data_IF_957854680738
#
_entry.id   IF_957854680738
#
_cell.length_a   1.000
_cell.length_b   1.000
_cell.length_c   1.000
_cell.angle_alpha   90.00
_cell.angle_beta   90.00
_cell.angle_gamma   90.00
#
_symmetry.space_group_name_H-M   'P 1'
#
loop_
_entity.id
_entity.type
_entity.pdbx_description
1 polymer ?
#
# COMPACT_ATOMS: atom_id res chain seq x y z
N UNK A 1 -24.08 0.84 16.44
CA UNK A 1 -25.02 0.99 15.53
C UNK A 1 -24.79 0.03 14.27
N UNK A 2 -25.96 -0.27 14.21
CA UNK A 2 -26.04 -1.68 13.26
C UNK A 2 -26.08 -0.47 11.40
N UNK A 3 -25.20 -1.17 10.82
CA UNK A 3 -25.66 -0.72 9.14
C UNK A 3 -26.96 -0.39 8.77
N UNK A 4 -27.74 0.79 8.29
CA UNK A 4 -29.00 0.54 7.73
C UNK A 4 -28.55 0.20 6.32
N UNK A 5 -30.04 -0.52 5.78
CA UNK A 5 -30.04 -0.86 4.79
C UNK A 5 -29.69 0.25 3.63
N UNK A 6 -29.00 0.38 2.82
CA UNK A 6 -28.38 0.93 1.96
C UNK A 6 -27.30 1.67 1.98
N UNK A 7 -26.88 2.07 3.73
CA UNK A 7 -25.79 2.35 3.93
C UNK A 7 -24.59 1.70 3.62
N UNK A 8 -23.62 2.78 3.63
CA UNK A 8 -21.96 1.83 2.98
C UNK A 8 -21.13 2.42 4.14
N UNK A 9 -20.40 1.61 4.89
CA UNK A 9 -19.32 2.05 5.21
C UNK A 9 -17.82 1.50 4.84
N UNK A 10 -17.10 1.68 5.77
CA UNK A 10 -15.44 1.86 5.20
C UNK A 10 -15.21 0.33 4.60
N UNK A 11 -15.69 -0.78 5.05
CA UNK A 11 -15.30 -2.06 4.79
C UNK A 11 -16.13 -1.78 2.94
N UNK A 12 -17.04 -1.56 2.40
CA UNK A 12 -17.77 -1.30 1.49
C UNK A 12 -16.88 -0.66 0.31
N UNK A 13 -15.97 0.38 0.72
CA UNK A 13 -15.72 1.05 -0.01
C UNK A 13 -13.95 0.27 -0.15
N UNK A 14 -13.78 -0.13 0.78
CA UNK A 14 -12.25 -0.63 0.65
C UNK A 14 -12.50 -2.37 -0.23
N UNK A 15 -13.69 -2.96 -0.43
CA UNK A 15 -13.48 -3.98 -1.18
C UNK A 15 -13.87 -3.32 -2.64
N UNK A 16 -14.67 -2.07 -2.94
CA UNK A 16 -14.98 -1.52 -4.31
C UNK A 16 -13.38 -1.28 -4.55
N UNK A 17 -12.51 -0.41 -3.96
CA UNK A 17 -11.37 -0.26 -4.12
C UNK A 17 -10.50 -1.34 -4.65
N UNK A 18 -10.56 -2.42 -4.36
CA UNK A 18 -9.71 -3.73 -4.83
C UNK A 18 -10.46 -4.01 -6.49
N UNK A 19 -11.98 -3.54 -5.93
CA UNK A 19 -12.26 -4.29 -7.14
C UNK A 19 -12.19 -3.52 -8.67
N UNK A 20 -11.99 -1.88 -8.37
CA UNK A 20 -11.95 -1.01 -9.22
C UNK A 20 -9.91 -1.11 -9.43
N UNK A 21 -9.41 -1.28 -8.79
CA UNK A 21 -7.88 -1.93 -8.88
C UNK A 21 -7.35 -2.61 -10.03
N UNK A 22 -8.09 -3.77 -9.65
CA UNK A 22 -7.78 -4.93 -10.56
C UNK A 22 -8.62 -4.51 -11.79
N UNK A 23 -9.52 -3.67 -12.39
CA UNK A 23 -10.39 -3.17 -13.34
C UNK A 23 -9.67 -2.36 -13.78
N UNK A 24 -8.34 -2.01 -13.35
CA UNK A 24 -7.94 -0.69 -13.62
C UNK A 24 -8.18 1.01 -13.52
N UNK A 25 -9.38 0.52 -12.99
CA UNK A 25 -9.92 1.90 -12.61
C UNK A 25 -8.83 2.87 -11.51
N UNK A 26 -8.24 3.36 -11.76
CA UNK A 26 -7.55 4.11 -10.64
C UNK A 26 -7.94 5.32 -9.86
N UNK A 27 -8.51 6.20 -10.66
CA UNK A 27 -9.41 7.37 -10.12
C UNK A 27 -10.16 6.66 -8.89
N UNK A 28 -11.05 5.55 -9.42
CA UNK A 28 -12.17 5.00 -8.24
C UNK A 28 -11.49 4.70 -7.38
N UNK A 29 -10.56 3.56 -7.82
CA UNK A 29 -10.00 3.23 -6.33
C UNK A 29 -9.58 4.17 -5.53
N UNK A 30 -8.57 5.12 -6.21
CA UNK A 30 -8.29 6.54 -5.18
C UNK A 30 -9.44 6.83 -4.18
N UNK A 31 -10.45 7.51 -5.11
CA UNK A 31 -11.43 7.86 -4.36
C UNK A 31 -11.89 6.79 -3.26
N UNK A 32 -12.38 5.76 -3.70
CA UNK A 32 -12.86 4.80 -2.61
C UNK A 32 -12.25 4.48 -1.34
N UNK A 33 -10.24 4.47 -2.01
CA UNK A 33 -9.31 4.17 -0.29
C UNK A 33 -9.37 5.18 0.24
N UNK A 34 -9.73 6.59 0.05
CA UNK A 34 -9.59 8.00 0.45
C UNK A 34 -10.63 7.77 1.65
N UNK A 35 -12.15 7.50 0.94
CA UNK A 35 -13.23 7.18 1.79
C UNK A 35 -12.88 6.14 3.08
N UNK A 36 -12.54 5.41 2.69
CA UNK A 36 -12.35 4.31 3.73
C UNK A 36 -11.31 4.83 4.87
N UNK A 37 -11.05 5.62 4.39
CA UNK A 37 -9.66 5.78 5.50
C UNK A 37 -10.18 6.98 5.86
N UNK A 38 -10.94 7.87 6.02
CA UNK A 38 -12.18 8.86 6.42
C UNK A 38 -12.81 8.22 7.37
N UNK A 39 -13.19 7.48 7.18
CA UNK A 39 -14.52 6.55 8.00
C UNK A 39 -13.61 5.52 8.99
N UNK A 40 -12.23 5.50 9.01
CA UNK A 40 -11.53 4.33 9.39
C UNK A 40 -9.78 4.63 9.37
N UNK A 41 -9.45 6.35 10.30
CA UNK A 41 -8.28 6.88 9.84
C UNK A 41 -7.15 6.07 10.38
N UNK A 42 -7.49 5.22 11.23
CA UNK A 42 -5.94 4.79 12.05
C UNK A 42 -5.85 3.34 11.60
N UNK A 43 -6.64 3.06 10.50
CA UNK A 43 -6.45 1.55 9.87
C UNK A 43 -5.45 1.40 8.74
N UNK A 44 -4.13 1.07 9.51
CA UNK A 44 -2.80 0.62 8.54
C UNK A 44 -3.20 -0.20 7.26
N UNK A 45 -3.75 -0.85 7.09
CA UNK A 45 -4.75 -1.81 5.94
C UNK A 45 -4.90 -0.84 4.68
N UNK A 46 -5.86 0.33 5.13
CA UNK A 46 -6.43 1.34 4.05
C UNK A 46 -5.53 2.31 3.62
N UNK A 47 -4.39 2.18 4.93
CA UNK A 47 -3.33 3.27 4.32
C UNK A 47 -2.44 2.75 3.02
N UNK A 48 -2.17 1.68 3.46
CA UNK A 48 -1.20 0.63 2.62
C UNK A 48 -1.69 0.45 1.48
N UNK A 49 -3.27 0.08 1.46
CA UNK A 49 -4.16 0.29 0.10
C UNK A 49 -3.89 1.35 -0.51
N UNK A 50 -4.26 2.66 0.08
CA UNK A 50 -4.09 3.78 -0.47
C UNK A 50 -2.53 3.93 -0.97
N UNK A 51 -1.59 3.68 -0.40
CA UNK A 51 0.18 3.86 -1.16
C UNK A 51 0.05 3.09 -2.21
N UNK A 52 -0.62 1.41 -2.27
CA UNK A 52 -0.61 0.64 -3.56
C UNK A 52 -1.33 1.43 -4.66
N UNK A 53 -2.16 2.24 -4.26
CA UNK A 53 -3.37 2.78 -5.50
C UNK A 53 -2.63 4.01 -5.89
N UNK A 54 -1.50 4.80 -5.23
CA UNK A 54 -0.49 6.04 -5.59
C UNK A 54 0.93 5.03 -6.48
N UNK A 55 1.09 3.80 -5.79
CA UNK A 55 1.99 3.62 -6.92
C UNK A 55 1.45 2.77 -7.80
N UNK A 56 0.51 2.36 -8.31
CA UNK A 56 -0.11 1.71 -9.91
C UNK A 56 -0.29 2.86 -10.56
N UNK A 57 -0.61 4.28 -9.74
CA UNK A 57 -0.43 5.40 -10.97
C UNK A 57 0.68 5.99 -11.67
N UNK A 58 1.85 6.00 -10.50
CA UNK A 58 3.07 6.43 -10.94
C UNK A 58 3.05 7.46 -9.89
N UNK A 59 2.53 8.12 -8.70
CA UNK A 59 3.03 8.75 -7.83
C UNK A 59 3.45 7.97 -6.75
N UNK A 60 4.72 7.60 -7.06
CA UNK A 60 5.68 7.18 -5.96
C UNK A 60 5.89 7.96 -4.76
N UNK A 61 6.30 9.43 -5.26
CA UNK A 61 6.71 10.24 -3.99
C UNK A 61 5.60 9.98 -2.94
N UNK A 62 4.62 10.00 -3.13
CA UNK A 62 3.04 10.25 -2.23
C UNK A 62 3.15 8.84 -1.60
N UNK A 63 3.37 7.76 -2.48
CA UNK A 63 3.45 6.62 -2.13
C UNK A 63 4.26 6.27 -0.66
N UNK A 64 5.70 6.83 -1.06
CA UNK A 64 6.77 6.96 -0.12
C UNK A 64 6.17 7.36 1.29
N UNK A 65 5.52 8.55 1.05
CA UNK A 65 5.51 9.65 2.39
C UNK A 65 4.28 8.61 3.29
N UNK A 66 3.13 8.06 1.97
CA UNK A 66 2.38 7.21 3.18
C UNK A 66 2.79 5.85 3.62
N UNK A 67 3.82 5.34 3.58
CA UNK A 67 4.68 4.06 3.73
C UNK A 67 5.44 4.62 4.92
N UNK A 68 5.97 5.83 4.53
CA UNK A 68 6.64 5.97 5.50
C UNK A 68 5.98 6.70 7.18
N UNK A 69 4.54 7.30 6.66
CA UNK A 69 4.02 7.20 7.77
C UNK A 69 3.55 6.00 8.70
N UNK A 70 3.28 4.89 7.99
CA UNK A 70 2.82 3.79 8.60
C UNK A 70 3.70 3.33 9.26
N UNK A 71 5.03 3.47 9.07
CA UNK A 71 5.97 2.31 9.70
C UNK A 71 6.72 3.60 11.14
N UNK A 72 5.65 4.86 11.19
CA UNK A 72 5.72 5.59 11.95
C UNK A 72 5.03 5.04 13.53
N UNK A 73 3.90 4.71 12.68
CA UNK A 73 3.23 3.64 13.70
C UNK A 73 3.47 2.34 14.00
N UNK A 74 3.62 1.64 12.74
CA UNK A 74 3.88 0.49 12.79
C UNK A 74 5.06 0.20 12.46
N UNK A 75 6.81 0.38 12.80
CA UNK A 75 8.26 -0.20 12.36
C UNK A 75 8.08 -1.79 11.93
N UNK A 76 7.55 -2.23 11.74
CA UNK A 76 7.63 -4.14 11.93
C UNK A 76 6.51 -4.47 10.97
N UNK A 77 5.94 -3.46 10.01
CA UNK A 77 4.98 -3.53 9.19
C UNK A 77 5.43 -4.03 8.01
N UNK A 78 5.64 -4.98 7.32
CA UNK A 78 6.94 -5.72 6.51
C UNK A 78 6.08 -5.58 5.43
N UNK A 79 4.93 -5.25 4.97
CA UNK A 79 4.29 -5.03 3.42
C UNK A 79 4.76 -3.47 3.32
N UNK A 80 5.10 -1.96 4.24
CA UNK A 80 5.15 -1.06 4.10
C UNK A 80 6.87 -1.06 3.48
N UNK A 81 7.41 -1.80 4.33
CA UNK A 81 9.01 -2.11 3.50
C UNK A 81 9.13 -2.70 1.91
N UNK A 82 8.20 -4.03 1.45
CA UNK A 82 8.36 -4.29 0.37
C UNK A 82 7.81 -3.53 -0.82
N UNK A 83 6.85 -2.50 -0.59
CA UNK A 83 6.13 -1.64 -0.98
C UNK A 83 7.49 -0.49 -1.59
N UNK A 84 7.69 0.12 -0.11
CA UNK A 84 8.80 1.15 -0.35
C UNK A 84 10.29 0.87 -1.61
N UNK A 85 10.42 -0.50 -1.55
CA UNK A 85 11.20 -1.03 -2.48
C UNK A 85 10.49 -0.69 -3.63
N UNK A 86 9.44 -1.06 -4.44
CA UNK A 86 8.53 -1.18 -5.60
C UNK A 86 8.79 0.33 -5.88
N UNK A 87 8.24 1.27 -4.98
CA UNK A 87 8.68 2.64 -5.07
C UNK A 87 9.87 3.31 -5.68
N UNK A 88 10.59 2.77 -5.12
CA UNK A 88 12.41 3.25 -5.18
C UNK A 88 13.09 1.97 -6.63
N UNK A 89 12.41 1.02 -6.44
CA UNK A 89 12.88 0.62 -8.07
C UNK A 89 12.03 1.58 -9.31
N UNK A 90 11.26 2.00 -9.09
CA UNK A 90 10.43 3.07 -9.94
C UNK A 90 11.49 4.00 -10.15
N UNK A 91 11.89 4.88 -9.13
CA UNK A 91 13.04 5.73 -9.41
C UNK A 91 14.26 5.90 -9.01
N UNK A 92 14.74 3.93 -9.88
CA UNK A 92 15.90 3.90 -10.08
C UNK A 92 17.06 3.85 -9.28
N UNK A 93 16.22 3.71 -7.44
CA UNK A 93 16.90 3.63 -6.48
C UNK A 93 16.95 2.08 -6.29
N UNK A 94 17.61 1.28 -6.75
CA UNK A 94 17.47 -0.25 -6.98
C UNK A 94 19.14 -0.55 -5.40
N UNK A 95 20.02 -0.09 -5.00
CA UNK A 95 20.26 -0.32 -3.70
C UNK A 95 19.22 -0.29 -2.63
N UNK A 96 18.62 0.95 -2.49
CA UNK A 96 17.77 1.31 -1.16
C UNK A 96 16.55 0.22 -1.54
N UNK A 97 16.00 0.16 -2.60
CA UNK A 97 14.95 -0.60 -2.87
C UNK A 97 15.11 -1.78 -2.12
N UNK A 98 16.43 -2.85 -2.36
CA UNK A 98 17.27 -4.00 -1.76
C UNK A 98 17.43 -4.09 -0.58
N UNK A 99 17.73 -2.83 0.09
CA UNK A 99 17.67 -2.69 1.75
C UNK A 99 16.34 -3.04 2.15
N UNK A 100 15.46 -2.23 1.43
CA UNK A 100 14.09 -2.00 2.27
C UNK A 100 13.30 -3.99 1.55
N UNK A 101 13.22 -4.27 0.47
CA UNK A 101 13.40 -5.83 0.53
C UNK A 101 13.47 -6.95 1.11
N UNK A 102 15.01 -6.46 2.03
CA UNK A 102 15.53 -7.14 2.66
C UNK A 102 15.13 -7.02 4.26
N UNK A 103 14.23 -5.83 3.82
CA UNK A 103 14.27 -5.83 5.92
C UNK A 103 12.06 -6.17 5.80
N UNK A 104 11.97 -6.30 4.73
CA UNK A 104 10.72 -7.00 4.46
C UNK A 104 10.63 -8.22 4.46
N UNK A 105 11.60 -8.75 4.48
CA UNK A 105 11.38 -10.45 4.62
C UNK A 105 12.43 -10.76 6.22
N UNK A 106 13.05 -10.10 6.93
CA UNK A 106 13.38 -9.83 7.87
C UNK A 106 12.02 -9.99 8.78
N UNK A 107 10.90 -9.02 8.03
CA UNK A 107 9.96 -9.34 8.86
C UNK A 107 8.73 -10.17 8.63
N UNK A 108 9.30 -10.78 7.54
CA UNK A 108 8.25 -12.07 7.45
C UNK A 108 7.16 -12.13 5.98
N UNK A 109 7.65 -11.39 5.39
CA UNK A 109 6.83 -10.74 4.33
C UNK A 109 6.74 -11.97 3.02
N UNK A 110 5.58 -12.29 2.51
CA UNK A 110 5.98 -14.20 1.97
C UNK A 110 5.86 -13.69 0.61
N UNK A 111 6.11 -12.23 -0.04
CA UNK A 111 6.04 -12.06 -1.16
C UNK A 111 7.04 -10.81 -1.83
N UNK A 112 8.16 -11.22 -0.94
CA UNK A 112 9.48 -10.89 -0.99
C UNK A 112 10.43 -11.24 -1.67
N UNK A 113 10.38 -12.25 -1.71
CA UNK A 113 11.85 -13.43 -2.08
C UNK A 113 11.88 -13.33 -3.90
N UNK A 114 11.27 -13.38 -4.70
CA UNK A 114 11.58 -13.44 -6.14
C UNK A 114 11.96 -11.49 -6.55
N UNK A 115 11.01 -10.24 -5.61
CA UNK A 115 12.00 -9.28 -5.83
C UNK A 115 13.18 -9.17 -5.76
N UNK A 116 13.72 -9.79 -4.41
CA UNK A 116 15.13 -10.28 -3.98
C UNK A 116 15.95 -10.74 -5.12
N UNK A 117 15.48 -12.12 -5.67
CA UNK A 117 15.92 -12.74 -6.35
C UNK A 117 16.26 -11.54 -8.21
N UNK A 118 15.13 -11.05 -8.61
CA UNK A 118 14.95 -10.07 -9.48
C UNK A 118 16.05 -8.95 -9.45
N UNK A 119 16.30 -8.07 -8.25
CA UNK A 119 16.55 -6.99 -7.83
C UNK A 119 18.08 -6.76 -7.09
N UNK A 120 18.26 -7.69 -6.93
CA UNK A 120 19.47 -7.47 -5.52
C UNK A 120 20.26 -8.83 -5.77
N UNK A 121 21.30 -8.27 -6.79
CA UNK A 121 22.15 -9.48 -7.23
C UNK A 121 23.28 -9.30 -6.30
#
# INVERSE_FOLDING_TARGET
>A
HTAVKGEVNDVFYYYREQAALKARQFQRALDDIVKAIEMNPTDLTYQAEHAVVNLRVGRYEEAIQILNNILKADPKYAEAYRLLGLCQIQLKKTDEACGNFKKAKELGDPNVDELITKYCK
#
